data_IF_427040125460
#
_entry.id   IF_427040125460
#
_cell.length_a   1.000
_cell.length_b   1.000
_cell.length_c   1.000
_cell.angle_alpha   90.00
_cell.angle_beta   90.00
_cell.angle_gamma   90.00
#
_symmetry.space_group_name_H-M   'P 1'
#
loop_
_entity.id
_entity.type
_entity.pdbx_description
1 polymer ?
#
# COMPACT_ATOMS: atom_id res chain seq x y z
N UNK A 1 -24.12 36.96 5.50
CA UNK A 1 -23.68 35.60 4.57
C UNK A 1 -23.80 35.44 3.77
N UNK A 2 -24.05 35.81 2.46
CA UNK A 2 -23.36 35.45 0.90
C UNK A 2 -21.96 35.71 0.43
N UNK A 3 -21.38 37.20 1.49
CA UNK A 3 -19.89 37.50 1.32
C UNK A 3 -19.26 36.29 1.57
N UNK A 4 -19.10 35.89 3.08
CA UNK A 4 -18.23 34.72 3.49
C UNK A 4 -18.96 33.36 2.68
N UNK A 5 -19.58 33.14 1.93
CA UNK A 5 -19.97 31.92 0.85
C UNK A 5 -19.42 31.85 -0.32
N UNK A 6 -19.63 33.34 -0.55
CA UNK A 6 -18.67 33.60 -2.20
C UNK A 6 -16.87 33.65 -1.84
N UNK A 7 -16.53 34.35 -0.47
CA UNK A 7 -15.12 34.52 -0.23
C UNK A 7 -14.69 32.49 0.24
N UNK A 8 -15.52 32.02 0.83
CA UNK A 8 -14.90 30.54 0.74
C UNK A 8 -14.94 30.13 -0.49
N UNK A 9 -15.65 30.55 -1.30
CA UNK A 9 -15.51 29.75 -3.07
C UNK A 9 -14.82 29.69 -3.39
N UNK A 10 -14.14 31.22 -3.31
CA UNK A 10 -12.69 31.52 -3.82
C UNK A 10 -11.77 31.12 -3.27
N UNK A 11 -11.64 30.66 -1.94
CA UNK A 11 -10.32 30.29 -1.56
C UNK A 11 -10.51 28.61 -1.56
N UNK A 12 -11.60 28.08 -1.91
CA UNK A 12 -11.71 26.78 -1.75
C UNK A 12 -10.78 26.17 -3.16
N UNK A 13 -11.99 26.59 -4.45
CA UNK A 13 -11.74 26.88 -5.46
C UNK A 13 -10.14 27.33 -5.69
N UNK A 14 -9.27 28.08 -5.22
CA UNK A 14 -7.93 28.35 -5.54
C UNK A 14 -7.09 27.21 -5.05
N UNK A 15 -7.06 26.79 -3.48
CA UNK A 15 -6.57 25.65 -2.84
C UNK A 15 -6.66 24.52 -3.94
N UNK A 16 -8.17 24.24 -4.20
CA UNK A 16 -8.22 23.29 -5.14
C UNK A 16 -7.85 23.20 -6.71
N UNK A 17 -7.19 24.26 -7.28
CA UNK A 17 -6.65 24.55 -8.35
C UNK A 17 -4.79 24.21 -8.01
N UNK A 18 -4.68 25.20 -6.72
CA UNK A 18 -3.39 25.21 -6.51
C UNK A 18 -2.51 23.67 -6.57
N UNK A 19 -3.46 22.75 -5.79
CA UNK A 19 -3.22 21.49 -5.29
C UNK A 19 -3.38 20.61 -6.82
N UNK A 20 -3.82 20.42 -7.70
CA UNK A 20 -4.00 20.10 -9.23
C UNK A 20 -2.65 20.50 -10.07
N UNK A 21 -2.00 21.70 -9.87
CA UNK A 21 -1.11 22.67 -10.41
C UNK A 21 0.18 21.89 -9.43
N UNK A 22 0.38 21.66 -8.43
CA UNK A 22 1.20 21.20 -7.61
C UNK A 22 1.24 19.79 -8.12
N UNK A 23 0.57 19.23 -7.90
CA UNK A 23 0.23 17.68 -8.76
C UNK A 23 0.80 17.42 -9.72
N UNK A 24 0.10 18.16 -10.93
CA UNK A 24 0.98 18.01 -12.43
C UNK A 24 1.91 18.63 -12.53
N UNK A 25 2.97 19.44 -11.82
CA UNK A 25 4.31 19.67 -11.59
C UNK A 25 4.83 18.48 -10.83
N UNK A 26 4.82 18.22 -9.81
CA UNK A 26 5.76 16.75 -9.47
C UNK A 26 5.74 15.60 -10.50
N UNK A 27 4.35 15.71 -11.07
CA UNK A 27 4.52 14.47 -12.41
C UNK A 27 5.49 14.94 -13.69
N UNK A 28 5.20 16.10 -14.42
CA UNK A 28 6.29 16.92 -14.96
C UNK A 28 7.57 16.85 -14.75
N UNK A 29 8.29 16.70 -13.42
CA UNK A 29 8.93 16.75 -12.92
C UNK A 29 9.89 15.47 -12.71
N UNK A 30 9.14 14.45 -12.31
CA UNK A 30 9.85 13.31 -12.64
C UNK A 30 9.77 12.48 -14.13
N UNK A 31 8.80 13.05 -14.96
CA UNK A 31 9.18 12.68 -16.21
C UNK A 31 10.14 13.04 -16.63
N UNK A 32 10.22 14.47 -16.42
CA UNK A 32 11.60 15.49 -17.27
C UNK A 32 12.99 14.90 -16.85
N UNK A 33 13.28 14.48 -15.34
CA UNK A 33 14.62 14.29 -14.79
C UNK A 33 14.50 12.80 -14.81
N UNK A 34 14.01 11.90 -14.94
CA UNK A 34 13.59 10.60 -15.54
C UNK A 34 13.60 10.05 -16.95
N UNK A 35 13.47 11.04 -17.65
CA UNK A 35 13.94 10.38 -19.13
C UNK A 35 15.11 10.31 -19.96
N UNK A 36 15.86 10.82 -19.32
CA UNK A 36 17.14 10.74 -19.48
C UNK A 36 17.87 9.26 -19.08
N UNK A 37 17.82 8.75 -18.85
CA UNK A 37 17.96 7.22 -18.35
C UNK A 37 17.82 6.11 -19.54
N UNK A 38 16.62 6.61 -20.30
CA UNK A 38 16.03 5.76 -20.97
C UNK A 38 16.40 5.57 -22.10
N UNK A 39 17.33 7.05 -22.42
CA UNK A 39 18.10 6.70 -23.49
C UNK A 39 19.36 6.66 -23.52
N UNK A 40 20.34 6.62 -22.29
CA UNK A 40 21.36 6.09 -21.75
C UNK A 40 21.64 4.13 -21.85
N UNK A 41 20.71 4.17 -20.52
CA UNK A 41 20.66 2.63 -20.28
C UNK A 41 19.73 1.67 -21.15
N UNK A 42 18.60 2.74 -22.02
CA UNK A 42 17.38 1.81 -22.85
C UNK A 42 16.31 0.98 -21.64
N UNK A 43 15.03 1.42 -21.99
CA UNK A 43 13.86 1.09 -21.26
C UNK A 43 13.82 -0.57 -21.04
N UNK A 44 14.36 -1.43 -21.80
CA UNK A 44 14.27 -3.10 -21.56
C UNK A 44 15.23 -3.17 -20.42
N UNK A 45 16.30 -2.35 -20.59
CA UNK A 45 17.55 -2.82 -19.94
C UNK A 45 17.30 -2.62 -18.40
N UNK A 46 16.87 -1.27 -18.26
CA UNK A 46 16.74 -0.83 -17.16
C UNK A 46 15.40 -1.21 -16.06
N UNK A 47 14.81 -2.10 -17.40
CA UNK A 47 13.49 -2.60 -16.99
C UNK A 47 13.81 -4.60 -15.98
N UNK A 48 14.39 -4.60 -16.76
CA UNK A 48 14.60 -6.60 -16.90
C UNK A 48 16.28 -7.08 -16.50
N UNK A 49 17.08 -5.66 -15.96
CA UNK A 49 18.56 -5.74 -15.59
C UNK A 49 18.37 -6.54 -14.24
N UNK A 50 19.55 -6.55 -13.92
CA UNK A 50 19.20 -7.21 -11.91
C UNK A 50 19.85 -6.80 -11.84
N UNK A 51 20.99 -5.92 -11.81
CA UNK A 51 22.16 -5.40 -11.11
C UNK A 51 21.84 -3.96 -10.86
N UNK A 52 21.76 -3.35 -9.41
CA UNK A 52 21.56 -2.36 -9.25
C UNK A 52 23.07 -1.68 -8.75
N UNK A 53 23.74 -1.17 -9.26
CA UNK A 53 25.10 -0.94 -8.74
C UNK A 53 25.47 0.29 -9.41
N UNK A 54 25.06 1.63 -9.47
CA UNK A 54 24.88 3.21 -9.47
C UNK A 54 26.64 3.63 -9.43
N UNK A 55 27.43 2.68 -8.38
CA UNK A 55 28.55 3.72 -7.63
C UNK A 55 30.04 2.49 -8.21
N UNK A 56 29.37 1.70 -8.97
CA UNK A 56 30.50 0.91 -9.53
C UNK A 56 31.32 1.60 -10.73
N UNK A 57 32.38 1.33 -11.12
CA UNK A 57 33.36 1.73 -12.01
C UNK A 57 32.38 1.51 -13.56
N UNK A 58 31.72 0.54 -13.85
CA UNK A 58 30.61 0.01 -14.88
C UNK A 58 29.04 0.37 -14.35
N UNK A 59 28.82 1.35 -14.03
CA UNK A 59 27.92 1.73 -13.60
C UNK A 59 26.26 1.03 -14.37
N UNK A 60 25.74 0.39 -13.41
CA UNK A 60 24.32 -0.38 -14.05
C UNK A 60 23.12 0.19 -13.20
N UNK A 61 22.11 0.39 -14.16
CA UNK A 61 20.58 0.87 -13.31
C UNK A 61 19.52 -0.06 -13.76
N UNK A 62 19.89 -1.20 -13.54
CA UNK A 62 19.10 -2.25 -13.47
C UNK A 62 18.05 -2.13 -12.27
N UNK A 63 17.29 -2.42 -12.41
CA UNK A 63 15.81 -2.34 -11.36
C UNK A 63 14.71 -3.27 -11.04
N UNK A 64 15.19 -4.43 -11.75
CA UNK A 64 14.31 -6.00 -12.22
C UNK A 64 14.59 -6.36 -10.36
N UNK A 65 15.63 -6.35 -9.60
CA UNK A 65 15.87 -6.69 -7.95
C UNK A 65 15.10 -5.89 -7.36
N UNK A 66 15.02 -4.53 -7.62
CA UNK A 66 14.53 -3.71 -7.12
C UNK A 66 12.52 -3.80 -6.88
N UNK A 67 11.82 -4.13 -8.34
CA UNK A 67 10.53 -4.43 -8.79
C UNK A 67 10.72 -5.40 -7.98
N UNK A 68 11.25 -6.49 -7.98
CA UNK A 68 10.80 -7.91 -7.52
C UNK A 68 10.81 -7.81 -5.65
N UNK A 69 12.07 -7.06 -5.04
CA UNK A 69 11.82 -6.74 -3.52
C UNK A 69 10.42 -6.41 -3.27
N UNK A 70 9.96 -4.80 -3.98
CA UNK A 70 8.37 -4.25 -3.92
C UNK A 70 7.39 -5.05 -4.17
N UNK A 71 7.39 -5.80 -4.96
CA UNK A 71 6.91 -7.26 -4.81
C UNK A 71 6.39 -8.10 -3.51
N UNK A 72 7.48 -8.52 -3.39
CA UNK A 72 7.86 -9.47 -2.91
C UNK A 72 6.83 -8.83 -1.84
N UNK A 73 7.46 -8.13 -0.90
CA UNK A 73 6.79 -7.37 0.22
C UNK A 73 5.49 -7.01 0.09
N UNK A 74 5.18 -6.37 -0.60
CA UNK A 74 3.71 -5.95 -0.92
C UNK A 74 2.75 -7.27 -0.98
N UNK A 75 3.03 -8.36 -1.77
CA UNK A 75 2.07 -9.41 -1.63
C UNK A 75 2.11 -10.25 -0.56
N UNK A 76 3.25 -10.22 0.09
CA UNK A 76 3.47 -10.65 1.23
C UNK A 76 2.65 -9.90 2.49
N UNK A 77 2.73 -8.55 2.41
CA UNK A 77 2.29 -8.23 3.29
C UNK A 77 0.29 -8.03 3.08
N UNK A 78 0.02 -8.29 1.80
CA UNK A 78 -1.59 -8.65 1.54
C UNK A 78 -1.64 -10.23 2.42
N UNK A 79 -0.89 -10.90 1.89
CA UNK A 79 -1.17 -12.22 2.74
C UNK A 79 -1.53 -12.11 4.34
N UNK A 80 -0.85 -10.96 5.15
CA UNK A 80 -1.57 -10.78 6.13
C UNK A 80 -2.36 -9.80 6.59
N UNK A 81 -2.76 -8.87 5.73
CA UNK A 81 -3.52 -7.57 6.62
C UNK A 81 -5.00 -8.12 5.66
N UNK A 82 -4.96 -8.81 4.66
CA UNK A 82 -6.14 -9.18 4.10
C UNK A 82 -6.85 -10.13 5.23
N UNK A 83 -6.74 -11.02 5.69
CA UNK A 83 -7.39 -12.11 6.66
C UNK A 83 -7.83 -11.43 7.82
N UNK A 84 -6.40 -10.76 8.06
CA UNK A 84 -7.00 -9.83 9.54
C UNK A 84 -7.79 -8.56 9.43
N UNK A 85 -7.93 -7.95 8.39
CA UNK A 85 -8.77 -6.55 8.26
C UNK A 85 -9.87 -6.72 7.83
N UNK A 86 -10.10 -7.57 7.10
CA UNK A 86 -11.49 -8.04 6.53
C UNK A 86 -12.25 -9.15 7.71
N UNK A 87 -11.57 -9.88 8.32
CA UNK A 87 -11.98 -10.78 9.75
C UNK A 87 -12.24 -10.02 10.81
N UNK A 88 -11.31 -9.05 11.34
CA UNK A 88 -11.48 -7.25 12.22
C UNK A 88 -13.19 -7.29 11.62
N UNK A 89 -13.17 -6.46 9.87
CA UNK A 89 -14.15 -5.87 10.19
C UNK A 89 -15.62 -6.67 10.10
N UNK A 90 -15.82 -7.93 9.75
CA UNK A 90 -16.52 -8.65 9.84
C UNK A 90 -16.85 -9.05 11.58
N UNK A 91 -16.07 -9.50 12.33
CA UNK A 91 -16.26 -9.22 13.37
C UNK A 91 -16.74 -7.86 14.35
N UNK A 92 -16.29 -6.98 13.78
CA UNK A 92 -16.61 -5.51 14.47
C UNK A 92 -18.40 -4.98 13.96
N UNK A 93 -18.53 -5.31 12.57
CA UNK A 93 -19.69 -5.43 12.07
C UNK A 93 -20.94 -6.05 12.32
N UNK A 94 -20.66 -7.60 12.57
CA UNK A 94 -21.77 -8.48 12.63
C UNK A 94 -21.43 -9.20 14.00
N UNK A 95 -20.30 -9.48 14.71
CA UNK A 95 -20.20 -10.32 15.85
C UNK A 95 -20.05 -9.34 17.11
N UNK A 96 -19.25 -8.33 17.55
CA UNK A 96 -19.59 -7.72 18.33
C UNK A 96 -20.75 -6.94 19.02
N UNK A 97 -21.31 -7.20 20.21
CA UNK A 97 -21.81 -6.08 20.57
C UNK A 97 -21.24 -4.55 20.73
N UNK A 98 -22.38 -3.77 20.86
CA UNK A 98 -22.29 -2.31 21.11
C UNK A 98 -21.16 -2.06 22.04
N UNK A 99 -21.16 -2.23 22.86
CA UNK A 99 -20.05 -1.57 23.55
C UNK A 99 -18.58 -2.41 23.38
N UNK A 100 -18.68 -3.72 22.84
CA UNK A 100 -17.01 -4.51 22.33
C UNK A 100 -16.78 -3.32 21.11
N UNK A 101 -17.65 -3.02 20.09
CA UNK A 101 -17.39 -2.33 18.82
C UNK A 101 -17.15 -0.75 19.42
N UNK A 102 -17.84 -0.04 19.98
CA UNK A 102 -17.17 1.27 20.63
C UNK A 102 -15.78 1.38 21.15
N UNK A 103 -15.30 0.01 21.92
CA UNK A 103 -14.37 0.09 22.46
C UNK A 103 -13.11 -0.24 20.92
N UNK A 104 -13.56 -1.07 20.50
CA UNK A 104 -12.34 -1.38 19.73
C UNK A 104 -12.43 -0.54 18.17
N UNK A 105 -13.52 -0.03 17.64
CA UNK A 105 -13.21 0.46 16.43
C UNK A 105 -12.42 1.81 16.63
N UNK A 106 -12.44 2.67 17.75
CA UNK A 106 -11.26 3.79 17.91
C UNK A 106 -9.89 2.84 18.05
N UNK A 107 -9.94 1.92 18.63
CA UNK A 107 -8.26 1.48 18.83
C UNK A 107 -7.70 1.26 17.32
N UNK A 108 -8.63 0.51 16.45
CA UNK A 108 -8.09 0.36 15.08
C UNK A 108 -7.49 1.17 14.39
N UNK A 109 -8.52 2.45 14.78
CA UNK A 109 -8.16 3.97 13.76
C UNK A 109 -7.24 4.98 14.33
N UNK A 110 -7.04 4.55 15.77
CA UNK A 110 -5.60 5.21 16.24
C UNK A 110 -4.68 4.56 15.64
N UNK A 111 -4.66 2.78 15.73
CA UNK A 111 -3.34 1.86 15.29
C UNK A 111 -3.20 2.89 13.83
N UNK A 112 -4.13 2.76 12.96
CA UNK A 112 -3.90 3.91 11.60
C UNK A 112 -2.79 5.11 11.69
N UNK A 113 -3.27 5.59 12.65
CA UNK A 113 -2.49 6.94 13.26
C UNK A 113 -0.97 6.46 13.19
N UNK A 114 -0.56 5.70 13.88
CA UNK A 114 0.87 5.30 13.91
C UNK A 114 1.80 5.98 13.04
N UNK A 115 3.01 6.73 12.76
CA UNK A 115 3.20 7.08 11.93
C UNK A 115 4.20 5.72 11.49
N UNK A 116 4.58 5.35 10.13
CA UNK A 116 5.54 4.26 9.62
C UNK A 116 6.82 3.80 10.16
N UNK A 117 7.29 4.48 10.59
CA UNK A 117 9.07 5.08 11.07
C UNK A 117 9.15 4.01 12.80
N UNK A 118 8.09 3.94 13.49
CA UNK A 118 7.74 3.25 14.20
C UNK A 118 7.38 2.37 13.98
N UNK A 119 6.66 1.94 13.22
CA UNK A 119 6.55 0.23 12.74
C UNK A 119 7.85 -0.42 12.42
N UNK A 120 8.27 0.76 11.80
CA UNK A 120 9.90 0.31 11.41
C UNK A 120 11.08 0.36 12.29
N UNK A 121 11.15 1.39 13.25
CA UNK A 121 11.34 1.11 14.62
C UNK A 121 11.17 -0.32 15.17
N UNK A 122 9.97 -0.38 15.45
CA UNK A 122 9.94 -1.75 16.40
C UNK A 122 10.50 -2.89 15.25
N UNK A 123 9.74 -3.15 13.90
CA UNK A 123 10.28 -3.97 13.16
C UNK A 123 11.80 -4.30 13.18
N UNK A 124 12.32 -3.14 12.94
CA UNK A 124 14.01 -3.73 13.59
C UNK A 124 14.86 -3.84 14.67
N UNK A 125 13.91 -3.45 16.18
CA UNK A 125 14.25 -3.12 16.94
C UNK A 125 14.00 -5.06 17.76
N UNK A 126 13.02 -5.37 17.30
CA UNK A 126 12.11 -6.16 18.10
C UNK A 126 12.01 -7.41 17.22
N UNK A 127 11.31 -7.32 16.25
CA UNK A 127 10.65 -8.31 15.27
C UNK A 127 11.31 -9.10 14.77
N UNK A 128 12.52 -8.52 13.82
CA UNK A 128 13.67 -8.44 13.43
C UNK A 128 14.38 -10.02 13.81
N UNK A 129 15.31 -9.19 15.10
CA UNK A 129 15.92 -10.31 15.86
C UNK A 129 15.17 -11.10 16.47
N UNK A 130 13.92 -11.08 17.13
CA UNK A 130 12.67 -12.27 17.53
C UNK A 130 12.76 -13.39 15.78
N UNK A 131 12.52 -13.08 14.93
CA UNK A 131 12.44 -13.99 13.76
C UNK A 131 13.95 -14.15 13.54
N UNK A 132 14.74 -13.99 13.58
CA UNK A 132 16.24 -13.99 13.20
C UNK A 132 16.46 -15.26 14.32
N UNK A 133 16.34 -15.06 15.68
CA UNK A 133 16.31 -16.15 16.13
C UNK A 133 15.22 -17.16 16.33
N UNK A 134 14.25 -17.71 16.08
CA UNK A 134 12.80 -17.99 15.67
C UNK A 134 13.43 -19.35 14.32
N UNK A 135 13.89 -19.10 13.52
CA UNK A 135 14.10 -19.84 12.57
C UNK A 135 15.21 -19.57 11.98
N UNK A 136 16.42 -19.41 13.09
CA UNK A 136 17.81 -19.23 12.93
C UNK A 136 18.66 -18.92 11.77
N UNK A 137 18.15 -17.63 12.07
CA UNK A 137 18.61 -16.88 10.21
C UNK A 137 19.49 -15.74 10.33
N UNK A 138 20.89 -15.69 9.32
CA UNK A 138 21.83 -14.71 9.37
C UNK A 138 21.06 -13.13 10.06
N UNK A 139 20.14 -12.94 9.03
CA UNK A 139 19.19 -11.74 9.55
C UNK A 139 17.88 -11.57 9.76
N UNK A 140 17.51 -11.10 10.77
CA UNK A 140 15.77 -10.45 10.81
C UNK A 140 15.07 -9.56 9.65
N UNK A 141 16.49 -8.77 9.04
CA UNK A 141 16.03 -7.72 8.62
C UNK A 141 15.54 -8.38 6.79
N UNK A 142 14.67 -8.74 6.57
CA UNK A 142 14.15 -9.80 5.25
C UNK A 142 12.66 -9.47 4.86
N UNK A 143 12.72 -10.10 3.49
CA UNK A 143 11.41 -9.79 2.82
C UNK A 143 10.06 -10.55 4.04
N UNK A 144 10.50 -11.79 4.67
CA UNK A 144 9.42 -11.85 5.40
C UNK A 144 8.95 -10.90 6.82
N UNK A 145 9.92 -10.58 7.59
CA UNK A 145 9.93 -9.90 8.47
C UNK A 145 9.00 -8.50 8.44
N UNK A 146 9.73 -8.16 7.30
CA UNK A 146 8.99 -6.88 6.84
C UNK A 146 7.50 -6.82 5.80
N UNK A 147 7.31 -7.96 5.09
CA UNK A 147 5.85 -8.36 4.42
C UNK A 147 4.91 -8.63 6.08
N UNK A 148 5.56 -9.05 7.70
CA UNK A 148 4.61 -9.12 8.50
C UNK A 148 4.32 -7.73 9.23
N UNK A 149 5.87 -6.59 9.74
CA UNK A 149 5.30 -5.46 9.89
C UNK A 149 4.29 -4.58 8.80
N UNK A 150 5.01 -4.87 7.99
CA UNK A 150 4.19 -4.25 6.84
C UNK A 150 2.67 -4.44 6.78
N UNK A 151 2.31 -5.69 6.83
CA UNK A 151 0.60 -6.04 6.86
C UNK A 151 0.12 -5.76 7.88
N UNK A 152 0.86 -5.79 9.09
CA UNK A 152 -0.01 -5.70 10.20
C UNK A 152 -0.37 -4.18 10.50
N UNK A 153 0.14 -2.88 9.66
CA UNK A 153 0.68 -1.71 9.57
C UNK A 153 -0.58 -1.59 8.38
N UNK A 154 -0.86 -2.33 7.73
CA UNK A 154 -2.03 -1.85 6.56
C UNK A 154 -3.24 -2.73 6.86
N UNK A 155 -3.08 -3.40 8.25
CA UNK A 155 -4.26 -3.91 8.97
C UNK A 155 -5.54 -2.95 8.94
N UNK A 156 -5.68 -1.55 9.84
CA UNK A 156 -5.89 -0.68 10.39
C UNK A 156 -6.88 -0.26 8.83
N UNK A 157 -6.18 -0.01 7.86
CA UNK A 157 -6.91 0.86 6.73
C UNK A 157 -8.50 -0.39 6.20
N UNK A 158 -7.59 -1.47 5.94
CA UNK A 158 -8.80 -2.50 5.54
C UNK A 158 -9.61 -2.79 6.29
N UNK A 159 -9.44 -2.85 7.34
CA UNK A 159 -10.34 -2.90 8.27
C UNK A 159 -11.65 -1.80 8.94
N UNK A 160 -10.98 -0.89 9.11
CA UNK A 160 -11.74 0.22 9.23
C UNK A 160 -13.07 0.41 7.68
N UNK A 161 -12.32 0.45 6.73
CA UNK A 161 -13.16 0.64 5.09
C UNK A 161 -13.62 -0.72 5.09
N UNK A 162 -13.53 -1.96 5.17
CA UNK A 162 -14.18 -2.84 4.88
C UNK A 162 -15.60 -3.36 5.84
N UNK A 163 -15.17 -2.42 7.41
CA UNK A 163 -16.42 -2.42 8.44
C UNK A 163 -17.66 -1.11 7.99
N UNK A 164 -17.05 -0.49 7.43
CA UNK A 164 -18.04 0.61 7.03
C UNK A 164 -18.67 0.57 5.72
N UNK A 165 -18.18 -0.22 5.12
CA UNK A 165 -18.55 -1.29 4.09
C UNK A 165 -19.84 -2.23 4.25
N UNK A 166 -19.56 -2.85 5.27
CA UNK A 166 -20.32 -3.90 5.91
C UNK A 166 -21.54 -3.27 6.85
N UNK A 167 -21.15 -2.22 7.64
CA UNK A 167 -22.40 -1.49 8.35
C UNK A 167 -23.07 -1.20 7.47
N UNK A 168 -22.51 -0.40 6.14
CA UNK A 168 -24.06 0.45 5.23
C UNK A 168 -24.95 -0.54 4.72
N UNK A 169 -24.62 -1.92 4.69
CA UNK A 169 -25.51 -2.56 4.14
C UNK A 169 -26.81 -2.84 4.77
N UNK A 170 -28.11 -2.34 4.35
CA UNK A 170 -29.68 -2.39 5.05
C UNK A 170 -29.58 -3.49 6.10
N UNK A 171 -30.52 -2.96 6.97
CA UNK A 171 -30.92 -4.44 8.33
C UNK A 171 -31.96 -5.39 7.91
N UNK A 172 -32.99 -4.52 7.23
CA UNK A 172 -33.61 -5.39 6.04
C UNK A 172 -33.24 -6.56 5.60
N UNK A 173 -32.28 -5.85 4.38
CA UNK A 173 -31.78 -7.85 4.13
C UNK A 173 -31.07 -9.03 5.30
N UNK A 174 -30.83 -8.33 6.38
CA UNK A 174 -30.34 -9.41 7.35
C UNK A 174 -31.54 -9.77 8.05
N UNK A 175 -32.40 -9.48 8.27
CA UNK A 175 -34.04 -9.67 9.01
C UNK A 175 -35.05 -10.41 7.93
N UNK A 176 -34.75 -10.36 6.52
CA UNK A 176 -35.13 -10.85 5.62
C UNK A 176 -34.17 -11.91 5.75
N UNK A 177 -33.13 -12.33 5.53
CA UNK A 177 -32.19 -13.56 5.37
C UNK A 177 -32.81 -14.39 7.15
N UNK A 178 -33.76 -13.83 8.20
CA UNK A 178 -33.42 -14.47 9.28
C UNK A 178 -35.18 -15.16 8.96
N UNK A 179 -35.63 -14.50 8.64
CA UNK A 179 -37.07 -14.99 7.90
C UNK A 179 -37.17 -15.79 7.36
N UNK A 180 -36.16 -16.38 6.29
CA UNK A 180 -36.24 -17.39 5.37
C UNK A 180 -35.16 -18.31 6.31
N UNK A 181 -35.31 -18.23 7.73
CA UNK A 181 -34.52 -19.17 8.24
C UNK A 181 -33.24 -19.51 8.29
N UNK A 182 -32.49 -18.41 7.94
CA UNK A 182 -30.93 -18.83 7.75
C UNK A 182 -30.48 -18.07 9.20
N UNK A 183 -29.06 -18.79 9.92
CA UNK A 183 -28.27 -18.49 11.05
C UNK A 183 -27.63 -17.12 10.69
N UNK A 184 -27.25 -16.49 11.54
CA UNK A 184 -26.32 -15.80 11.63
C UNK A 184 -24.76 -16.09 10.49
N UNK A 185 -24.27 -17.02 10.54
CA UNK A 185 -23.04 -17.14 10.13
C UNK A 185 -23.65 -16.95 8.34
N UNK A 186 -24.88 -17.84 8.08
CA UNK A 186 -25.43 -17.98 6.75
C UNK A 186 -25.53 -16.38 6.44
N UNK A 187 -25.99 -15.67 6.86
CA UNK A 187 -26.67 -14.61 6.97
C UNK A 187 -25.33 -13.68 6.05
N UNK A 188 -24.28 -13.78 7.31
CA UNK A 188 -23.23 -13.19 6.85
C UNK A 188 -22.58 -13.40 5.60
N UNK A 189 -22.33 -14.41 5.71
CA UNK A 189 -21.54 -14.92 4.35
C UNK A 189 -22.17 -15.13 2.83
N UNK A 190 -23.44 -15.65 2.52
CA UNK A 190 -24.56 -15.50 1.90
C UNK A 190 -25.06 -14.19 1.45
N UNK A 191 -25.20 -13.40 1.97
CA UNK A 191 -25.91 -11.79 2.16
C UNK A 191 -25.29 -10.71 1.97
N UNK A 192 -24.02 -10.45 3.25
CA UNK A 192 -23.93 -9.19 3.71
C UNK A 192 -22.71 -9.19 2.74
N UNK A 193 -21.44 -10.45 2.97
CA UNK A 193 -20.31 -10.14 2.24
C UNK A 193 -20.66 -10.14 0.91
N UNK A 194 -21.33 -10.72 0.20
CA UNK A 194 -21.41 -10.39 -1.05
C UNK A 194 -22.09 -9.00 -1.31
N UNK A 195 -23.12 -8.81 -0.73
CA UNK A 195 -23.49 -7.30 -0.80
C UNK A 195 -22.16 -6.19 -0.72
N UNK A 196 -21.50 -6.33 0.43
CA UNK A 196 -20.43 -5.37 0.79
C UNK A 196 -19.12 -5.18 0.15
N UNK A 197 -19.01 -6.81 -1.32
CA UNK A 197 -17.96 -6.86 -2.00
C UNK A 197 -17.20 -6.01 -2.93
N UNK A 198 -17.78 -5.16 -3.11
CA UNK A 198 -17.50 -3.74 -3.87
C UNK A 198 -16.35 -3.00 -2.69
N UNK A 199 -17.11 -2.62 -1.50
CA UNK A 199 -16.49 -2.03 -0.49
C UNK A 199 -14.67 -2.63 0.12
N UNK A 200 -15.51 -3.82 0.30
CA UNK A 200 -13.87 -4.97 0.72
C UNK A 200 -12.58 -4.54 -0.30
N UNK A 201 -13.38 -4.78 -1.42
CA UNK A 201 -12.45 -5.06 -2.71
C UNK A 201 -11.71 -3.05 -2.55
N UNK A 202 -12.71 -2.32 -2.84
CA UNK A 202 -11.65 -0.91 -2.43
C UNK A 202 -10.77 -0.77 -1.47
N UNK A 203 -11.02 -1.10 0.02
CA UNK A 203 -10.64 -1.34 0.81
C UNK A 203 -9.14 -2.28 0.76
N UNK A 204 -9.11 -3.41 0.32
CA UNK A 204 -8.04 -3.95 -0.24
C UNK A 204 -6.76 -3.19 -0.94
N UNK A 205 -7.34 -2.41 -2.62
CA UNK A 205 -6.85 -2.13 -2.90
C UNK A 205 -6.75 -0.85 -2.89
N UNK A 206 -6.81 -0.17 -1.91
CA UNK A 206 -6.65 1.07 -0.89
C UNK A 206 -4.95 0.44 0.07
N UNK A 207 -5.49 -0.92 0.88
CA UNK A 207 -4.38 -1.29 1.22
C UNK A 207 -3.02 -1.87 0.26
N UNK A 208 -3.27 -2.59 -0.54
CA UNK A 208 -1.87 -2.25 -1.67
C UNK A 208 -1.28 -1.11 -1.97
N UNK A 209 -2.06 0.21 -2.20
CA UNK A 209 -1.61 1.08 -2.54
C UNK A 209 -0.59 1.90 -1.75
N UNK A 210 -1.17 1.25 -0.55
CA UNK A 210 -0.11 2.04 1.00
C UNK A 210 0.93 0.96 0.77
N UNK A 211 0.53 -0.23 1.04
CA UNK A 211 2.07 -0.67 0.95
C UNK A 211 2.70 -0.66 -0.10
N UNK A 212 2.50 -1.03 -1.05
CA UNK A 212 3.90 -1.03 -2.02
C UNK A 212 4.24 0.95 -2.46
N UNK A 213 3.51 1.85 -2.18
CA UNK A 213 3.88 2.89 -1.88
C UNK A 213 4.74 2.90 -0.38
N UNK A 214 4.84 2.35 0.20
CA UNK A 214 5.59 2.73 1.53
C UNK A 214 6.86 2.83 1.18
N UNK A 215 7.67 4.07 2.32
CA UNK A 215 8.99 4.04 2.05
C UNK A 215 9.66 3.79 3.00
N UNK A 216 9.42 4.60 4.63
CA UNK A 216 10.43 4.27 5.35
C UNK A 216 10.43 3.23 5.95
N UNK A 217 9.13 2.40 6.97
CA UNK A 217 9.15 0.99 7.41
C UNK A 217 9.92 0.24 6.38
N UNK A 218 9.93 0.31 5.02
CA UNK A 218 11.16 -1.10 4.45
C UNK A 218 12.05 -0.48 4.29
N UNK A 219 12.46 0.74 3.97
CA UNK A 219 13.50 1.07 4.19
C UNK A 219 14.63 0.83 5.92
N UNK A 220 13.85 0.61 6.49
CA UNK A 220 14.47 0.16 8.16
C UNK A 220 14.20 -1.05 8.10
N UNK A 221 13.28 -2.29 7.47
CA UNK A 221 13.42 -3.79 7.58
C UNK A 221 13.78 -4.32 6.70
N UNK A 222 13.53 -4.14 5.30
CA UNK A 222 13.97 -5.11 4.40
C UNK A 222 15.48 -5.39 4.27
N UNK A 223 16.08 -4.70 4.78
CA UNK A 223 17.29 -5.40 4.92
C UNK A 223 18.25 -4.73 3.21
N UNK A 224 17.93 -3.95 2.72
CA UNK A 224 18.57 -3.37 1.54
C UNK A 224 19.18 -4.17 0.97
N UNK A 225 19.10 -4.82 0.27
CA UNK A 225 19.86 -5.93 -0.43
C UNK A 225 19.18 -5.73 -2.31
N UNK A 226 20.06 -5.07 -2.80
CA UNK A 226 19.36 -4.81 -4.31
C UNK A 226 20.02 -5.92 -4.87
N UNK A 227 19.35 -7.27 -4.99
CA UNK A 227 19.37 -8.66 -5.49
C UNK A 227 17.72 -9.18 -5.59
N UNK A 228 17.66 -10.34 -6.61
CA UNK A 228 16.53 -10.99 -6.86
C UNK A 228 16.25 -11.79 -5.73
N UNK A 229 15.13 -12.22 -4.49
CA UNK A 229 15.43 -12.62 -3.39
C UNK A 229 15.30 -14.19 -4.18
N UNK A 230 15.99 -15.03 -3.65
CA UNK A 230 16.12 -16.69 -3.70
C UNK A 230 15.21 -17.14 -2.75
N UNK A 231 14.45 -16.44 -1.73
CA UNK A 231 13.86 -17.05 -0.60
C UNK A 231 12.98 -15.64 -0.40
N UNK A 232 12.00 -15.84 0.76
CA UNK A 232 11.24 -15.15 1.68
C UNK A 232 11.90 -14.65 2.88
N UNK A 233 12.98 -15.16 3.01
CA UNK A 233 13.88 -15.04 4.47
C UNK A 233 15.28 -13.69 3.57
N UNK A 234 15.48 -13.73 2.37
CA UNK A 234 16.33 -12.87 1.70
C UNK A 234 15.63 -11.71 1.92
N UNK A 235 17.29 -10.81 2.29
CA UNK A 235 16.77 -9.15 2.05
C UNK A 235 16.62 -8.81 0.55
N UNK A 236 16.29 -7.86 0.63
CA UNK A 236 15.57 -7.05 -0.67
C UNK A 236 16.08 -5.64 -0.49
N UNK A 237 15.80 -4.79 -1.07
CA UNK A 237 15.22 -3.03 -1.35
C UNK A 237 14.67 -2.66 -2.46
N UNK A 238 13.13 -2.44 -1.75
CA UNK A 238 12.22 -1.62 -2.24
C UNK A 238 12.50 -0.76 -3.32
N UNK A 239 11.82 -0.47 -4.36
CA UNK A 239 11.95 0.62 -4.94
C UNK A 239 11.44 2.03 -4.38
N UNK A 240 10.75 2.20 -3.64
CA UNK A 240 10.41 3.14 -2.59
C UNK A 240 11.94 3.33 -1.62
N UNK A 241 12.10 2.85 -1.22
CA UNK A 241 13.33 2.63 -0.17
C UNK A 241 15.00 3.06 -1.02
N UNK A 242 14.94 2.07 -2.24
CA UNK A 242 15.94 3.00 -3.29
C UNK A 242 16.42 4.34 -3.67
N UNK A 243 14.87 4.93 -3.78
CA UNK A 243 14.56 6.53 -3.98
C UNK A 243 14.87 7.22 -2.60
N UNK A 244 14.53 6.74 -1.31
CA UNK A 244 14.64 7.30 -0.29
C UNK A 244 16.16 7.29 0.26
N UNK A 245 16.54 5.93 -0.11
CA UNK A 245 18.18 6.27 0.43
C UNK A 245 18.83 6.62 -0.33
N UNK A 246 18.66 7.10 -1.55
CA UNK A 246 19.93 7.28 -2.30
C UNK A 246 19.85 8.68 -2.92
N UNK A 247 18.51 9.52 -2.97
CA UNK A 247 18.29 10.31 -3.69
C UNK A 247 19.22 12.08 -2.93
N UNK A 248 19.31 11.70 -1.45
CA UNK A 248 20.10 12.55 -1.21
C UNK A 248 21.19 12.89 -1.50
N UNK A 249 21.73 11.51 -1.84
CA UNK A 249 23.78 11.06 -1.93
C UNK A 249 23.67 11.36 -3.80
N UNK A 250 22.61 11.45 -4.66
CA UNK A 250 22.85 11.21 -6.05
C UNK A 250 23.13 12.56 -6.42
N UNK A 251 24.50 12.97 -7.26
CA UNK A 251 24.38 14.75 -7.78
C UNK A 251 23.15 14.87 -8.37
N UNK A 252 23.15 16.00 -8.66
CA UNK A 252 22.12 16.61 -9.27
C UNK A 252 22.63 16.38 -10.79
N UNK A 253 21.62 15.70 -11.43
CA UNK A 253 22.18 15.83 -13.38
C UNK A 253 22.46 14.95 -13.41
N UNK A 254 23.61 13.57 -12.16
CA UNK A 254 24.17 12.59 -12.77
C UNK A 254 23.21 11.53 -13.25
N UNK A 255 24.14 10.65 -13.62
CA UNK A 255 23.01 8.94 -14.06
C UNK A 255 22.58 8.56 -13.18
N UNK A 256 23.17 8.14 -12.04
CA UNK A 256 22.24 8.08 -11.17
C UNK A 256 21.25 8.95 -10.28
N UNK A 257 21.19 9.75 -10.62
CA UNK A 257 20.48 11.22 -10.01
C UNK A 257 18.73 10.90 -11.20
N UNK A 258 19.34 10.84 -12.38
CA UNK A 258 18.19 10.13 -13.19
C UNK A 258 17.89 9.05 -13.31
N UNK A 259 18.68 8.15 -13.19
CA UNK A 259 17.88 6.21 -12.41
C UNK A 259 16.86 6.42 -11.90
N UNK A 260 17.34 7.00 -10.32
CA UNK A 260 16.20 7.08 -9.47
C UNK A 260 15.13 7.53 -9.40
N UNK A 261 14.86 9.16 -10.67
CA UNK A 261 13.42 9.88 -11.03
C UNK A 261 13.26 8.44 -12.20
N UNK A 262 14.37 7.82 -12.54
CA UNK A 262 13.73 6.04 -13.60
C UNK A 262 12.49 5.50 -12.60
N UNK A 263 13.37 5.38 -11.38
CA UNK A 263 12.57 4.15 -10.82
C UNK A 263 11.35 4.88 -10.17
N UNK A 264 11.49 6.30 -9.95
CA UNK A 264 9.89 7.15 -9.99
C UNK A 264 8.66 7.01 -10.79
N UNK A 265 9.45 6.40 -12.20
CA UNK A 265 8.64 6.82 -13.47
C UNK A 265 8.11 5.42 -13.14
N UNK A 266 9.04 4.13 -12.89
CA UNK A 266 8.28 2.90 -13.02
C UNK A 266 7.09 2.74 -12.12
N UNK A 267 7.09 3.43 -10.52
CA UNK A 267 6.48 3.35 -9.17
C UNK A 267 5.39 3.88 -9.95
N UNK A 268 5.54 5.26 -10.86
CA UNK A 268 4.44 5.97 -10.84
C UNK A 268 3.30 5.25 -11.78
N UNK A 269 3.86 4.70 -12.83
CA UNK A 269 3.33 3.93 -13.74
C UNK A 269 2.67 2.57 -13.07
N UNK A 270 3.26 1.84 -12.22
CA UNK A 270 2.49 0.61 -11.56
C UNK A 270 1.21 0.86 -10.79
N UNK A 271 1.69 2.13 -9.98
CA UNK A 271 0.22 2.82 -9.35
C UNK A 271 -0.74 3.36 -9.94
N UNK A 272 -0.16 3.92 -11.02
CA UNK A 272 -0.98 4.60 -12.29
C UNK A 272 -2.20 3.01 -12.47
N UNK A 273 -1.66 2.30 -13.02
CA UNK A 273 -2.27 1.18 -13.74
C UNK A 273 -3.08 0.59 -12.37
N UNK A 274 -2.41 0.34 -11.03
CA UNK A 274 -3.23 -0.59 -10.09
C UNK A 274 -4.95 0.35 -10.16
N UNK A 275 -4.34 1.58 -9.72
CA UNK A 275 -5.66 2.61 -9.27
C UNK A 275 -6.43 2.73 -10.19
N UNK A 276 -6.32 2.55 -11.73
CA UNK A 276 -6.96 2.46 -12.72
C UNK A 276 -8.15 1.08 -12.90
N UNK A 277 -7.57 -0.45 -12.31
CA UNK A 277 -7.87 -1.53 -12.24
C UNK A 277 -8.90 -1.55 -11.30
N UNK A 278 -8.57 -0.85 -10.23
CA UNK A 278 -9.25 -0.93 -8.95
C UNK A 278 -10.77 -0.46 -9.19
N UNK A 279 -10.66 0.77 -9.83
CA UNK A 279 -11.70 2.11 -10.09
C UNK A 279 -12.47 0.91 -11.13
N UNK A 280 -11.80 0.47 -12.09
CA UNK A 280 -12.73 -0.14 -13.45
C UNK A 280 -13.43 -1.70 -12.58
N UNK A 281 -13.18 -2.45 -11.54
CA UNK A 281 -13.54 -3.07 -11.13
C UNK A 281 -14.53 -2.45 -10.44
N UNK A 282 -14.68 -1.65 -9.63
CA UNK A 282 -15.49 -1.01 -8.78
C UNK A 282 -16.42 -0.91 -9.44
N UNK A 283 -16.57 -0.12 -10.36
CA UNK A 283 -17.62 0.59 -11.40
C UNK A 283 -18.57 -0.96 -12.00
N UNK A 284 -17.58 -2.27 -12.44
CA UNK A 284 -18.42 -3.00 -13.02
C UNK A 284 -19.36 -4.08 -12.09
N UNK A 285 -18.69 -3.66 -10.86
CA UNK A 285 -19.45 -4.30 -9.37
C UNK A 285 -20.89 -3.70 -9.31
N UNK A 286 -20.44 -2.04 -8.80
CA UNK A 286 -21.61 -1.50 -8.42
C UNK A 286 -22.52 -1.77 -9.92
N UNK A 287 -22.30 -1.61 -11.08
CA UNK A 287 -23.33 -1.87 -12.07
C UNK A 287 -23.67 -3.35 -11.96
N UNK A 288 -23.20 -4.29 -11.82
CA UNK A 288 -23.84 -5.88 -11.48
C UNK A 288 -24.83 -5.81 -10.14
N UNK A 289 -24.70 -4.85 -8.87
CA UNK A 289 -25.85 -4.81 -8.26
C UNK A 289 -26.93 -3.76 -8.02
N UNK A 290 -26.87 -3.23 -9.26
CA UNK A 290 -28.21 -2.38 -9.72
C UNK A 290 -28.94 -2.80 -10.69
N UNK A 291 -29.04 -4.30 -10.91
CA UNK A 291 -29.88 -5.13 -12.04
C UNK A 291 -30.11 -6.27 -10.92
#
# INVERSE_FOLDING_TARGET
>A
MKFKDGLFKYIALFCALCSVIFLFGIILSIFKEGYPIFRIFGVVKFLFTRGWYPTHEEASFGILALITGSFVVTVGSLIVAIPLGVGSAIFLSEIAGFKTREILKPFVELLAGIPSVIYGLFGMAFLAPFIMRLFNLPTGLNAFTTSIILGIMVVPIISSISEDAISSIPKELREASYALGANKWETIYKVVLPAAKSGIFASISLGFGRAIGETMLVLMVAGGAAVIPKSIFSPVRPMTSAIAAEMGEAVVGSEHYYALFGIAIVLFVITFFSNLITESVKRKVMRAQNL
#
